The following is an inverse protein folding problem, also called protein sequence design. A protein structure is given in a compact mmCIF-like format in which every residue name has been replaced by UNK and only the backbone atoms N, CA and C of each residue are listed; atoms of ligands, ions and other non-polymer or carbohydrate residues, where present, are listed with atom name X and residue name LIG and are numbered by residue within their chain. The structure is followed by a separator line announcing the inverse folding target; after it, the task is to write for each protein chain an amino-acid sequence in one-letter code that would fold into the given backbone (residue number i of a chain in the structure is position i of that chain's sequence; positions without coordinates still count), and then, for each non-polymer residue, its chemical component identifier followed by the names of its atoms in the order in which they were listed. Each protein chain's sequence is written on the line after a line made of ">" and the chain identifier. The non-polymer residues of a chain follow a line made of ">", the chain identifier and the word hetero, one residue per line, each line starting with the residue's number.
data_IF_143153753429
#
_entry.id   IF_143153753429
#
_cell.length_a   1.000
_cell.length_b   1.000
_cell.length_c   1.000
_cell.angle_alpha   90.00
_cell.angle_beta   90.00
_cell.angle_gamma   90.00
#
_symmetry.space_group_name_H-M   'P 1'
#
loop_
_entity.id
_entity.type
_entity.pdbx_description
1 polymer ?
#
# COMPACT_ATOMS: atom_id res chain seq x y z
N UNK A 1 16.28 -28.93 9.52
CA UNK A 1 16.66 -27.79 9.44
C UNK A 1 17.80 -26.89 8.35
N UNK A 2 18.34 -26.52 7.79
CA UNK A 2 19.38 -26.26 6.81
C UNK A 2 20.39 -25.80 8.18
N UNK A 3 21.68 -26.19 8.24
CA UNK A 3 22.25 -25.97 9.19
C UNK A 3 23.01 -24.37 9.00
N UNK A 4 22.42 -23.66 8.06
CA UNK A 4 23.48 -21.88 7.90
C UNK A 4 22.92 -21.09 7.55
N UNK A 5 23.61 -19.74 8.68
CA UNK A 5 23.00 -18.58 8.28
C UNK A 5 22.79 -18.31 7.43
N UNK A 6 22.03 -17.22 6.77
CA UNK A 6 21.97 -16.78 5.10
C UNK A 6 22.85 -15.95 4.68
N UNK A 7 23.60 -15.67 3.81
CA UNK A 7 24.87 -14.78 3.40
C UNK A 7 23.74 -13.42 3.46
N UNK A 8 22.23 -13.39 2.75
CA UNK A 8 21.23 -12.26 3.20
C UNK A 8 19.89 -12.43 3.68
N UNK A 9 19.80 -11.95 4.89
CA UNK A 9 18.07 -12.09 5.28
C UNK A 9 17.06 -11.50 4.44
N UNK A 10 15.94 -12.61 5.13
CA UNK A 10 15.07 -11.65 4.11
C UNK A 10 14.43 -10.10 5.09
N UNK A 11 14.55 -9.80 5.95
CA UNK A 11 14.46 -8.35 6.48
C UNK A 11 15.70 -7.45 5.44
N UNK A 12 16.74 -7.65 5.21
CA UNK A 12 17.50 -7.00 4.47
C UNK A 12 16.95 -6.67 3.17
N UNK A 13 16.62 -7.93 2.25
CA UNK A 13 16.21 -7.63 1.04
C UNK A 13 14.69 -6.75 0.85
N UNK A 14 13.85 -6.76 1.84
CA UNK A 14 13.04 -6.19 2.42
C UNK A 14 13.46 -4.31 2.59
N UNK A 15 13.95 -4.27 3.47
CA UNK A 15 14.79 -2.79 3.71
C UNK A 15 15.69 -2.67 2.36
N UNK A 16 16.37 -3.30 1.68
CA UNK A 16 17.31 -2.58 0.27
C UNK A 16 15.72 -2.34 -0.58
N UNK A 17 14.55 -3.26 -0.60
CA UNK A 17 13.70 -2.52 -1.19
C UNK A 17 13.15 -1.06 -1.09
N UNK A 18 13.42 -0.77 -0.26
CA UNK A 18 13.00 0.39 0.23
C UNK A 18 13.41 1.61 -0.09
N UNK A 19 14.75 1.31 -0.41
CA UNK A 19 15.61 2.73 -1.09
C UNK A 19 15.56 2.91 -2.03
N UNK A 20 15.46 1.85 -3.62
CA UNK A 20 14.98 2.78 -5.09
C UNK A 20 13.72 3.45 -5.02
N UNK A 21 12.85 3.28 -3.93
CA UNK A 21 11.49 3.54 -4.67
C UNK A 21 11.03 4.88 -4.20
N UNK A 22 11.76 5.93 -3.89
CA UNK A 22 11.96 7.55 -4.25
C UNK A 22 12.34 7.78 -5.97
N UNK A 23 13.20 6.94 -5.52
CA UNK A 23 14.22 6.57 -7.48
C UNK A 23 13.02 6.39 -8.02
N UNK A 24 12.04 5.43 -8.16
CA UNK A 24 10.80 5.13 -8.90
C UNK A 24 10.30 6.52 -9.10
N UNK A 25 9.61 6.69 -7.96
CA UNK A 25 8.74 7.93 -8.08
C UNK A 25 9.00 9.06 -8.58
N UNK A 26 10.80 9.39 -8.88
CA UNK A 26 11.05 10.10 -9.49
C UNK A 26 11.16 10.21 -10.91
N UNK A 27 11.43 8.97 -11.28
CA UNK A 27 11.21 8.29 -12.56
C UNK A 27 10.03 8.68 -13.24
N UNK A 28 8.98 8.34 -12.72
CA UNK A 28 7.36 8.31 -12.84
C UNK A 28 7.43 9.90 -13.31
N UNK A 29 7.20 10.33 -12.03
CA UNK A 29 6.88 11.90 -12.24
C UNK A 29 7.69 12.75 -13.36
N UNK A 30 9.17 12.40 -13.65
CA UNK A 30 9.84 12.86 -14.93
C UNK A 30 9.00 12.27 -15.97
N UNK A 31 8.24 11.37 -15.86
CA UNK A 31 7.94 10.55 -17.33
C UNK A 31 6.79 11.24 -17.63
N UNK A 32 5.94 11.59 -16.41
CA UNK A 32 4.71 11.94 -16.59
C UNK A 32 4.74 13.02 -17.20
N UNK A 33 5.94 14.28 -16.79
CA UNK A 33 6.16 15.85 -17.46
C UNK A 33 6.46 15.83 -18.81
N UNK A 34 7.53 15.08 -19.50
CA UNK A 34 8.08 14.62 -20.82
C UNK A 34 6.47 13.94 -21.75
N UNK A 35 5.72 13.79 -20.91
CA UNK A 35 4.77 12.55 -21.88
C UNK A 35 4.96 11.09 -21.46
N UNK A 36 3.89 10.53 -21.64
CA UNK A 36 4.28 8.77 -21.23
C UNK A 36 5.20 7.96 -22.84
N UNK A 37 4.65 8.26 -23.72
CA UNK A 37 5.29 7.46 -25.00
C UNK A 37 6.96 7.28 -25.06
N UNK A 38 7.05 5.86 -25.71
CA UNK A 38 8.82 6.10 -25.63
C UNK A 38 9.87 6.48 -25.18
N UNK A 39 9.46 6.69 -24.04
CA UNK A 39 10.16 7.63 -22.52
C UNK A 39 10.62 6.92 -21.85
N UNK A 40 12.36 7.45 -22.27
CA UNK A 40 13.38 6.79 -21.51
C UNK A 40 13.25 6.45 -20.00
N UNK A 41 12.59 7.70 -19.21
CA UNK A 41 12.00 7.69 -18.00
C UNK A 41 11.12 6.44 -17.36
N UNK A 42 10.30 6.60 -18.62
CA UNK A 42 9.30 5.91 -18.05
C UNK A 42 9.10 4.19 -18.51
N UNK A 43 10.41 3.72 -19.27
CA UNK A 43 11.62 2.55 -19.58
C UNK A 43 12.01 2.34 -18.11
N UNK A 44 12.39 3.02 -17.71
CA UNK A 44 13.84 3.14 -16.14
C UNK A 44 13.01 2.70 -15.31
N UNK A 45 11.50 3.54 -15.14
CA UNK A 45 10.15 2.95 -14.44
C UNK A 45 9.92 1.93 -14.33
N UNK A 46 9.62 0.99 -15.03
CA UNK A 46 9.33 0.15 -15.63
C UNK A 46 9.72 -1.16 -15.32
N UNK A 47 11.49 -1.02 -15.70
CA UNK A 47 12.41 -2.05 -14.66
C UNK A 47 12.92 -1.25 -13.35
N UNK A 48 12.87 -0.47 -13.21
CA UNK A 48 12.97 -0.37 -11.67
C UNK A 48 12.00 -0.80 -10.76
N UNK A 49 10.32 -1.08 -11.43
CA UNK A 49 9.70 -1.04 -11.01
C UNK A 49 9.06 -2.92 -10.60
N UNK A 50 9.70 -3.53 -11.81
CA UNK A 50 10.13 -4.80 -11.62
C UNK A 50 10.84 -5.60 -10.87
N UNK A 51 12.14 -4.92 -10.78
CA UNK A 51 13.38 -5.12 -10.15
C UNK A 51 12.62 -5.14 -8.67
N UNK A 52 11.89 -4.22 -8.09
CA UNK A 52 11.11 -3.83 -7.08
C UNK A 52 10.05 -5.05 -6.71
N UNK A 53 9.41 -5.16 -7.30
CA UNK A 53 8.38 -6.52 -7.21
C UNK A 53 8.84 -7.94 -6.94
N UNK A 54 10.18 -8.06 -7.74
CA UNK A 54 11.09 -9.22 -7.63
C UNK A 54 11.99 -9.80 -6.64
N UNK A 55 12.01 -8.53 -5.86
CA UNK A 55 12.94 -8.66 -4.53
C UNK A 55 11.58 -8.39 -3.22
N UNK A 56 10.33 -8.49 -3.08
CA UNK A 56 8.82 -8.94 -2.84
C UNK A 56 8.99 -10.48 -2.72
N UNK A 57 9.18 -11.03 -4.10
CA UNK A 57 9.11 -12.54 -3.70
C UNK A 57 10.02 -13.29 -3.42
N UNK A 58 11.41 -12.62 -3.75
CA UNK A 58 12.85 -13.15 -2.74
C UNK A 58 12.72 -12.94 -1.34
N UNK A 59 12.34 -11.67 -1.24
CA UNK A 59 12.07 -12.20 0.45
C UNK A 59 11.35 -12.96 1.04
N UNK A 60 9.98 -13.17 0.85
CA UNK A 60 9.01 -14.38 1.15
C UNK A 60 9.59 -15.54 0.73
N UNK A 61 10.10 -16.06 -0.30
CA UNK A 61 11.01 -17.00 -0.66
C UNK A 61 12.11 -17.53 0.60
N UNK A 62 12.69 -16.47 1.01
CA UNK A 62 13.72 -16.50 2.15
C UNK A 62 13.24 -16.56 3.73
N UNK A 63 11.89 -15.89 3.66
CA UNK A 63 11.64 -15.98 5.08
C UNK A 63 10.78 -17.86 5.36
N UNK A 64 10.12 -18.58 3.84
CA UNK A 64 9.72 -19.43 3.82
C UNK A 64 10.91 -20.08 3.86
N UNK A 65 12.39 -20.36 3.39
CA UNK A 65 13.25 -21.00 3.80
C UNK A 65 13.87 -20.84 5.32
N UNK A 66 13.94 -20.28 6.06
CA UNK A 66 14.86 -19.65 7.31
C UNK A 66 13.99 -19.64 8.45
N UNK A 67 12.72 -19.20 8.01
CA UNK A 67 11.89 -18.72 9.23
C UNK A 67 11.39 -16.97 8.70
N UNK A 68 10.05 -17.22 9.33
CA UNK A 68 9.59 -15.60 9.82
C UNK A 68 10.59 -14.94 10.88
N UNK A 69 10.19 -13.58 10.96
CA UNK A 69 10.93 -12.66 12.11
C UNK A 69 10.01 -11.59 12.35
N UNK A 70 9.62 -11.21 13.43
CA UNK A 70 9.03 -10.04 14.06
C UNK A 70 9.38 -8.50 13.19
N UNK A 71 10.76 -8.72 12.72
CA UNK A 71 11.15 -6.96 11.78
C UNK A 71 10.09 -7.78 10.48
N UNK A 72 10.41 -8.53 9.99
CA UNK A 72 9.85 -9.26 8.41
C UNK A 72 8.30 -8.50 8.68
N UNK A 73 7.57 -9.39 9.59
CA UNK A 73 6.24 -9.38 9.72
C UNK A 73 5.75 -7.72 10.13
N UNK A 74 6.72 -6.78 10.59
CA UNK A 74 6.08 -5.42 10.34
C UNK A 74 6.73 -4.69 9.22
N UNK A 75 7.71 -5.33 8.57
CA UNK A 75 8.40 -4.53 7.35
C UNK A 75 7.59 -4.30 5.99
N UNK A 76 7.32 -6.07 5.77
CA UNK A 76 6.88 -6.57 4.50
C UNK A 76 5.57 -5.67 4.36
N UNK A 77 4.60 -5.22 4.95
CA UNK A 77 3.74 -4.72 4.78
C UNK A 77 3.46 -2.95 5.00
N UNK A 78 4.75 -2.42 5.45
CA UNK A 78 4.52 -1.47 5.19
C UNK A 78 5.71 -1.03 3.77
N UNK A 79 6.56 -2.16 3.48
CA UNK A 79 7.38 -1.82 2.11
C UNK A 79 6.01 -1.73 1.28
N UNK A 80 4.81 -2.52 1.24
CA UNK A 80 4.29 -2.52 0.31
C UNK A 80 2.84 -1.05 0.18
N UNK A 81 2.73 -0.67 1.33
CA UNK A 81 1.99 0.57 1.32
C UNK A 81 3.14 1.66 0.85
N UNK A 82 4.08 1.90 1.29
CA UNK A 82 5.14 2.56 0.76
C UNK A 82 5.60 2.47 -0.97
N UNK A 83 5.78 1.50 -1.39
CA UNK A 83 5.53 0.99 -3.18
C UNK A 83 4.45 1.90 -3.73
N UNK A 84 2.92 1.67 -2.89
CA UNK A 84 1.73 1.58 -3.98
C UNK A 84 2.08 3.43 -3.85
N UNK A 85 2.21 4.17 -2.97
CA UNK A 85 2.29 5.13 -2.58
C UNK A 85 3.15 6.16 -3.85
N UNK A 86 4.34 5.51 -3.54
CA UNK A 86 5.56 6.26 -4.69
C UNK A 86 5.21 5.84 -5.98
N UNK A 87 4.73 4.71 -6.63
CA UNK A 87 3.79 4.27 -8.08
C UNK A 87 2.57 5.11 -8.10
N UNK A 88 1.45 5.22 -7.30
CA UNK A 88 0.25 5.80 -7.62
C UNK A 88 0.32 7.58 -7.66
N UNK A 89 1.09 8.04 -6.61
CA UNK A 89 1.04 9.46 -6.68
C UNK A 89 1.89 10.15 -7.93
N UNK A 90 3.18 10.18 -8.59
CA UNK A 90 3.47 10.40 -9.40
C UNK A 90 2.00 10.29 -11.27
N UNK A 91 1.45 9.86 -10.84
CA UNK A 91 0.57 9.34 -12.13
C UNK A 91 -0.67 10.72 -12.18
N UNK A 92 -1.06 10.77 -10.54
CA UNK A 92 -2.18 11.82 -9.98
C UNK A 92 -1.58 13.21 -10.28
N UNK A 93 -0.13 13.72 -10.84
CA UNK A 93 0.46 14.81 -10.93
C UNK A 93 1.22 15.16 -12.16
N UNK A 94 1.03 16.16 -12.16
CA UNK A 94 1.43 17.14 -13.58
C UNK A 94 0.51 17.64 -14.59
N UNK A 95 1.69 18.41 -16.21
CA UNK A 95 0.37 19.13 -16.60
C UNK A 95 -0.75 17.80 -17.67
N UNK A 96 -0.23 16.33 -17.14
CA UNK A 96 -1.19 15.51 -17.85
C UNK A 96 -1.27 14.32 -17.05
N UNK A 97 -1.87 14.30 -15.83
CA UNK A 97 -2.21 13.28 -15.26
C UNK A 97 -2.95 12.04 -15.77
N UNK A 98 -2.04 10.59 -15.73
CA UNK A 98 -2.37 9.75 -16.05
C UNK A 98 -3.83 8.89 -15.14
N UNK A 99 -4.03 9.50 -14.27
CA UNK A 99 -5.42 9.11 -13.14
C UNK A 99 -5.85 10.31 -12.72
N UNK A 100 -7.45 10.43 -12.57
CA UNK A 100 -7.92 11.26 -11.83
C UNK A 100 -7.29 11.26 -10.13
N UNK A 101 -6.85 12.72 -9.66
CA UNK A 101 -6.31 12.85 -8.53
C UNK A 101 -7.49 12.53 -7.21
N UNK A 102 -8.64 12.31 -7.17
CA UNK A 102 -9.63 12.28 -6.83
C UNK A 102 -10.23 10.22 -6.37
N UNK A 103 -9.84 9.85 -7.47
CA UNK A 103 -9.74 8.45 -7.55
C UNK A 103 -8.72 7.64 -6.75
N UNK A 104 -7.04 8.57 -6.66
CA UNK A 104 -6.18 8.31 -6.10
C UNK A 104 -6.01 8.22 -4.57
N UNK A 105 -6.95 9.71 -4.18
CA UNK A 105 -7.49 10.12 -2.85
C UNK A 105 -8.06 9.36 -2.20
N UNK A 106 -9.42 8.67 -2.55
CA UNK A 106 -9.93 7.50 -2.31
C UNK A 106 -9.46 6.59 -1.97
N UNK A 107 -8.64 5.69 -3.07
CA UNK A 107 -8.01 4.71 -2.58
C UNK A 107 -7.36 4.74 -1.37
N UNK A 108 -6.47 5.58 -1.55
CA UNK A 108 -5.54 5.97 0.41
C UNK A 108 -6.57 6.44 1.41
N UNK A 109 -7.50 7.19 1.12
CA UNK A 109 -8.15 7.09 2.10
C UNK A 109 -8.97 5.78 2.98
N UNK A 110 -8.80 4.81 1.93
CA UNK A 110 -9.75 3.64 2.17
C UNK A 110 -8.22 3.32 3.05
N UNK A 111 -7.06 3.00 2.67
CA UNK A 111 -5.84 2.21 3.53
C UNK A 111 -5.57 2.57 4.41
N UNK A 112 -5.39 4.12 4.61
CA UNK A 112 -5.44 4.89 6.04
C UNK A 112 -6.78 4.76 7.10
N UNK A 113 -8.16 4.66 6.44
CA UNK A 113 -9.05 4.06 7.59
C UNK A 113 -9.02 2.88 7.68
N UNK A 114 -8.89 2.05 6.82
CA UNK A 114 -8.72 0.79 7.49
C UNK A 114 -7.58 0.28 8.08
N UNK A 115 -6.31 0.95 7.91
CA UNK A 115 -5.17 0.97 8.66
C UNK A 115 -5.18 0.88 10.83
N UNK A 116 -6.20 2.44 10.36
CA UNK A 116 -6.77 3.07 11.86
C UNK A 116 -7.79 2.37 12.40
N UNK A 117 -8.29 1.75 11.52
CA UNK A 117 -9.56 0.73 12.50
C UNK A 117 -8.89 -0.52 13.18
N UNK A 118 -8.49 -0.65 11.98
CA UNK A 118 -7.66 -2.56 12.74
C UNK A 118 -6.66 -2.20 13.52
N UNK A 119 -5.91 -0.68 14.05
CA UNK A 119 -5.18 -0.66 15.31
C UNK A 119 -6.28 -0.81 16.40
N UNK A 120 -7.37 0.10 16.17
CA UNK A 120 -8.38 0.14 17.22
C UNK A 120 -8.88 -1.14 17.58
N UNK A 121 -9.32 -1.77 16.81
CA UNK A 121 -9.98 -3.33 16.92
C UNK A 121 -8.81 -4.34 17.76
N UNK A 122 -7.25 -4.19 17.47
CA UNK A 122 -6.36 -5.47 17.60
C UNK A 122 -6.40 -4.87 19.04
N UNK A 123 -6.54 -3.65 19.65
CA UNK A 123 -5.87 -2.72 21.50
C UNK A 123 -6.75 -3.36 21.88
N UNK A 124 -7.90 -3.98 21.14
CA UNK A 124 -9.53 -4.58 22.21
C UNK A 124 -9.50 -6.13 22.33
N UNK A 125 -8.33 -6.66 21.87
CA UNK A 125 -7.89 -7.91 20.83
C UNK A 125 -9.56 -8.88 20.02
N UNK A 126 -10.30 -7.62 19.29
CA UNK A 126 -10.97 -7.81 18.04
C UNK A 126 -10.08 -8.32 16.96
N UNK A 127 -9.73 -9.20 16.52
CA UNK A 127 -9.21 -9.59 15.40
C UNK A 127 -10.05 -10.20 14.06
N UNK A 128 -9.94 -9.00 12.95
CA UNK A 128 -11.16 -9.53 12.27
C UNK A 128 -10.48 -10.78 11.21
N UNK A 129 -10.52 -11.85 10.67
CA UNK A 129 -10.09 -12.60 9.62
C UNK A 129 -10.18 -11.82 7.91
N UNK A 130 -9.04 -11.84 7.51
CA UNK A 130 -8.46 -11.54 6.43
C UNK A 130 -9.67 -12.27 5.30
N UNK A 131 -10.61 -11.05 4.76
CA UNK A 131 -11.43 -12.02 3.48
C UNK A 131 -10.70 -12.42 2.35
N UNK A 132 -10.77 -12.69 1.27
CA UNK A 132 -10.33 -13.37 0.08
C UNK A 132 -10.49 -11.70 -0.57
N UNK A 133 -11.56 -11.02 -0.87
CA UNK A 133 -11.30 -9.69 -0.75
C UNK A 133 -9.99 -8.68 -1.03
N UNK A 134 -9.61 -9.05 0.40
CA UNK A 134 -8.07 -8.32 0.79
C UNK A 134 -6.82 -8.99 0.08
N UNK A 135 -7.03 -9.99 -0.53
CA UNK A 135 -5.75 -10.56 -1.01
C UNK A 135 -6.15 -9.90 -2.85
N UNK A 136 -7.30 -9.82 -3.10
CA UNK A 136 -7.51 -9.36 -4.44
C UNK A 136 -7.68 -8.49 -4.70
N UNK A 137 -7.86 -6.98 -3.76
CA UNK A 137 -7.35 -5.89 -3.63
C UNK A 137 -5.64 -5.49 -3.65
N UNK A 138 -5.09 -5.97 -3.69
CA UNK A 138 -3.23 -6.07 -3.57
C UNK A 138 -3.29 -6.64 -4.90
N UNK A 139 -3.73 -7.74 -5.68
CA UNK A 139 -3.07 -7.73 -6.94
C UNK A 139 -4.20 -6.72 -8.05
N UNK A 140 -5.03 -6.67 -7.45
CA UNK A 140 -5.60 -5.62 -8.62
C UNK A 140 -5.08 -4.12 -8.23
N UNK A 141 -4.38 -3.53 -7.20
CA UNK A 141 -3.53 -2.36 -6.93
C UNK A 141 -2.34 -2.92 -7.93
N UNK A 142 -1.63 -3.71 -7.68
CA UNK A 142 -0.53 -4.07 -8.18
C UNK A 142 -0.54 -4.06 -9.66
N UNK A 143 -1.56 -4.96 -10.40
CA UNK A 143 -2.00 -4.94 -12.06
C UNK A 143 -2.36 -3.30 -12.43
N UNK A 144 -2.85 -2.57 -11.62
CA UNK A 144 -3.28 -1.13 -11.85
C UNK A 144 -2.04 -0.37 -11.98
N UNK A 145 -0.85 -0.59 -11.34
CA UNK A 145 0.62 -0.10 -11.77
C UNK A 145 1.24 -0.39 -12.95
N UNK A 146 1.09 -1.72 -12.78
CA UNK A 146 1.68 -2.75 -14.45
C UNK A 146 0.87 -2.06 -15.32
N UNK A 147 -0.41 -1.29 -15.91
CA UNK A 147 -0.83 -0.81 -16.61
C UNK A 147 -0.92 0.39 -16.82
N UNK A 148 -0.68 1.01 -15.60
CA UNK A 148 -0.71 2.76 -15.85
C UNK A 148 1.14 2.47 -16.32
N UNK A 149 2.11 1.59 -16.13
CA UNK A 149 3.32 1.80 -16.81
C UNK A 149 3.31 1.66 -18.32
N UNK A 150 2.88 0.50 -18.44
CA UNK A 150 2.89 -0.20 -19.70
C UNK A 150 2.02 0.77 -21.00
N UNK A 151 0.94 1.06 -20.58
CA UNK A 151 0.23 0.86 -21.78
C UNK A 151 0.73 2.35 -22.29
N UNK A 152 0.47 3.51 -21.54
CA UNK A 152 1.03 5.00 -22.36
C UNK A 152 2.49 4.45 -22.68
N UNK A 153 3.31 3.73 -22.58
CA UNK A 153 4.44 3.80 -22.79
C UNK A 153 4.89 2.92 -24.27
N UNK A 154 3.78 2.11 -24.32
CA UNK A 154 4.31 0.76 -25.50
C UNK A 154 2.85 1.62 -26.16
N UNK A 155 1.86 2.32 -26.30
CA UNK A 155 0.74 2.05 -26.77
C UNK A 155 -0.23 1.15 -27.22
N UNK A 156 -1.08 1.27 -27.97
CA UNK A 156 -1.84 0.32 -28.84
C UNK A 156 -0.65 -0.81 -29.38
N UNK A 157 -0.65 -2.04 -29.60
CA UNK A 157 0.28 -2.90 -29.96
C UNK A 157 -0.35 -4.20 -29.85
N UNK A 158 -0.03 -4.78 -30.63
CA UNK A 158 -0.68 -6.44 -31.17
C UNK A 158 0.20 -7.64 -29.99
N UNK A 159 1.31 -6.78 -29.51
CA UNK A 159 2.20 -7.77 -28.71
C UNK A 159 1.63 -7.76 -27.15
N UNK A 160 1.35 -6.78 -26.84
CA UNK A 160 0.65 -6.38 -25.60
C UNK A 160 -1.11 -7.08 -25.94
N UNK A 161 -1.57 -6.51 -26.68
CA UNK A 161 -2.72 -7.69 -26.95
C UNK A 161 -2.64 -9.47 -26.93
N UNK A 162 -1.75 -9.55 -26.82
CA UNK A 162 -1.25 -10.83 -26.75
C UNK A 162 -0.97 -11.51 -25.56
N UNK A 163 -0.26 -10.91 -24.68
CA UNK A 163 0.10 -10.84 -23.47
C UNK A 163 -0.95 -10.65 -22.50
N UNK A 164 -2.21 -9.58 -22.52
CA UNK A 164 -3.36 -9.39 -21.95
C UNK A 164 -4.14 -10.96 -22.40
N UNK A 165 -4.31 -11.42 -23.62
CA UNK A 165 -4.90 -12.83 -23.92
C UNK A 165 -4.14 -13.98 -22.93
N UNK A 166 -3.33 -13.99 -22.36
CA UNK A 166 -2.47 -15.10 -22.38
C UNK A 166 -3.06 -14.86 -20.57
N UNK A 167 -2.52 -13.06 -19.95
CA UNK A 167 -3.18 -13.47 -18.82
C UNK A 167 -4.61 -13.72 -18.57
N UNK A 168 -5.65 -13.98 -19.36
CA UNK A 168 -6.67 -14.26 -19.37
C UNK A 168 -7.14 -15.64 -19.30
N UNK A 169 -6.30 -16.15 -20.19
CA UNK A 169 -6.47 -17.85 -20.76
C UNK A 169 -6.06 -18.65 -20.26
N UNK A 170 -4.62 -18.39 -19.94
CA UNK A 170 -3.47 -18.84 -19.66
C UNK A 170 -3.88 -19.97 -17.84
N UNK A 171 -4.55 -18.64 -17.13
CA UNK A 171 -4.27 -19.14 -15.65
C UNK A 171 -6.21 -20.20 -16.25
N UNK A 172 -7.06 -19.88 -16.81
CA UNK A 172 -7.99 -20.67 -16.98
C UNK A 172 -7.69 -22.05 -17.30
N UNK A 173 -7.01 -22.25 -18.61
CA UNK A 173 -6.33 -23.50 -18.99
C UNK A 173 -5.79 -24.21 -17.92
N UNK A 174 -4.75 -23.47 -16.83
CA UNK A 174 -4.17 -24.35 -15.86
C UNK A 174 -4.97 -24.86 -14.50
N UNK A 175 -6.45 -23.71 -14.05
CA UNK A 175 -6.86 -23.84 -13.53
C UNK A 175 -7.83 -25.40 -13.94
N UNK A 176 -8.09 -25.47 -15.13
CA UNK A 176 -8.54 -26.94 -15.65
C UNK A 176 -7.76 -27.95 -15.39
N UNK A 177 -6.49 -27.90 -15.74
CA UNK A 177 -5.48 -29.10 -15.57
C UNK A 177 -5.47 -29.59 -14.20
N UNK A 178 -4.82 -28.49 -13.36
CA UNK A 178 -4.92 -28.63 -11.83
C UNK A 178 -6.61 -29.06 -11.40
N UNK A 179 -7.45 -28.66 -11.70
CA UNK A 179 -8.82 -29.49 -11.14
C UNK A 179 -8.79 -31.12 -11.47
N UNK A 180 -8.42 -31.01 -12.87
CA UNK A 180 -8.60 -32.14 -13.09
C UNK A 180 -7.31 -33.52 -12.37
N UNK A 181 -6.17 -33.17 -12.63
CA UNK A 181 -5.51 -33.76 -12.00
C UNK A 181 -5.23 -33.57 -10.36
N UNK A 182 -5.56 -32.85 -9.33
CA UNK A 182 -5.21 -33.11 -8.11
C UNK A 182 -7.02 -32.30 -7.60
N UNK A 183 -7.99 -32.35 -8.27
CA UNK A 183 -9.48 -32.00 -7.73
C UNK A 183 -8.83 -30.70 -6.69
N UNK A 184 -8.53 -29.76 -6.92
CA UNK A 184 -8.09 -28.77 -6.39
C UNK A 184 -7.94 -27.44 -7.00
N UNK A 185 -8.98 -26.44 -6.48
CA UNK A 185 -9.35 -25.08 -7.24
C UNK A 185 -8.45 -23.95 -6.53
N UNK A 186 -7.54 -23.79 -8.32
CA UNK A 186 -7.05 -22.25 -7.34
C UNK A 186 -7.36 -21.40 -7.92
N UNK A 187 -7.66 -20.50 -6.73
CA UNK A 187 -8.52 -19.28 -6.76
C UNK A 187 -7.52 -18.13 -7.41
N UNK A 188 -6.48 -18.29 -7.29
CA UNK A 188 -5.47 -16.91 -7.69
C UNK A 188 -6.02 -17.03 -9.12
N UNK A 189 -6.12 -18.26 -10.05
CA UNK A 189 -6.14 -18.21 -11.05
C UNK A 189 -7.47 -17.77 -11.66
N UNK A 190 -8.60 -17.90 -11.02
CA UNK A 190 -9.74 -17.09 -10.86
C UNK A 190 -9.72 -15.92 -11.14
N UNK A 191 -8.75 -14.85 -9.78
CA UNK A 191 -8.49 -13.81 -9.39
C UNK A 191 -8.07 -12.99 -10.47
N UNK A 192 -6.86 -14.09 -11.53
CA UNK A 192 -5.89 -12.99 -12.44
C UNK A 192 -7.04 -13.39 -13.34
N UNK A 193 -7.41 -14.17 -14.08
CA UNK A 193 -8.09 -13.79 -15.00
C UNK A 193 -9.59 -13.28 -15.28
N UNK A 194 -10.34 -12.29 -14.39
CA UNK A 194 -11.40 -11.79 -13.80
C UNK A 194 -10.85 -10.49 -13.70
N UNK A 195 -9.67 -10.43 -13.18
CA UNK A 195 -9.00 -8.72 -13.52
C UNK A 195 -8.21 -8.25 -14.49
N UNK A 196 -8.10 -9.36 -15.21
CA UNK A 196 -7.33 -9.28 -16.10
C UNK A 196 -8.25 -9.00 -17.61
N UNK A 197 -9.55 -9.96 -17.62
CA UNK A 197 -10.61 -9.34 -18.28
C UNK A 197 -11.17 -8.48 -18.50
N UNK A 198 -11.70 -7.61 -18.19
CA UNK A 198 -11.91 -6.05 -18.19
C UNK A 198 -10.83 -5.25 -19.25
N UNK A 199 -9.55 -5.56 -18.86
CA UNK A 199 -8.52 -4.78 -19.12
C UNK A 199 -8.16 -5.22 -20.46
N UNK A 200 -8.03 -6.37 -20.82
CA UNK A 200 -8.21 -6.91 -22.45
C UNK A 200 -9.20 -6.72 -23.16
N UNK A 201 -10.61 -6.17 -22.62
CA UNK A 201 -11.39 -5.96 -23.45
C UNK A 201 -11.79 -5.05 -23.56
N UNK A 202 -11.51 -3.92 -22.81
CA UNK A 202 -10.90 -2.38 -22.76
C UNK A 202 -9.78 -1.79 -23.75
N UNK A 203 -8.90 -2.65 -24.07
CA UNK A 203 -7.72 -2.42 -24.31
C UNK A 203 -7.92 -2.84 -26.40
N UNK A 204 -8.88 -4.16 -26.38
CA UNK A 204 -9.51 -4.65 -27.79
C UNK A 204 -10.05 -2.74 -28.26
N UNK A 205 -11.19 -2.53 -27.55
CA UNK A 205 -12.08 -2.07 -28.13
C UNK A 205 -11.93 -0.05 -27.48
N UNK A 206 -11.56 -0.11 -26.80
CA UNK A 206 -11.38 1.28 -26.14
C UNK A 206 -10.13 1.96 -26.45
N UNK A 207 -10.01 2.98 -26.32
CA UNK A 207 -8.08 3.71 -26.18
C UNK A 207 -7.29 3.52 -25.24
N UNK A 208 -6.61 3.78 -24.78
CA UNK A 208 -5.41 3.44 -23.76
C UNK A 208 -5.73 5.21 -22.14
N UNK A 209 -6.21 5.94 -22.84
CA UNK A 209 -6.93 6.42 -21.73
C UNK A 209 -7.90 5.77 -20.69
N UNK A 210 -8.96 5.79 -21.80
CA UNK A 210 -10.06 5.17 -21.12
C UNK A 210 -10.28 3.88 -20.78
N UNK A 211 -8.99 3.28 -20.88
CA UNK A 211 -8.72 1.78 -20.43
C UNK A 211 -7.72 2.05 -19.19
N UNK A 212 -7.39 2.96 -19.00
CA UNK A 212 -6.15 3.26 -17.46
C UNK A 212 -7.52 4.04 -17.03
N UNK A 213 -8.17 4.80 -16.74
CA UNK A 213 -9.30 5.57 -16.04
C UNK A 213 -10.20 4.61 -15.68
N UNK A 214 -10.54 3.36 -16.09
CA UNK A 214 -11.65 2.22 -15.77
C UNK A 214 -10.59 1.77 -15.02
N UNK A 215 -9.76 1.12 -15.36
CA UNK A 215 -9.06 0.43 -14.44
C UNK A 215 -9.07 1.21 -13.04
N UNK A 216 -8.53 2.28 -12.68
CA UNK A 216 -8.53 3.15 -11.98
C UNK A 216 -9.82 2.75 -11.02
N UNK A 217 -10.83 3.22 -11.39
CA UNK A 217 -12.10 3.36 -11.22
C UNK A 217 -12.64 1.65 -10.36
N UNK A 218 -12.00 0.63 -11.01
CA UNK A 218 -12.39 -0.86 -10.65
C UNK A 218 -11.23 -1.10 -8.99
N UNK A 219 -9.95 -0.55 -9.36
CA UNK A 219 -9.26 -0.65 -8.34
C UNK A 219 -9.66 0.19 -7.11
N UNK A 220 -10.29 1.21 -7.40
CA UNK A 220 -10.84 1.91 -6.55
C UNK A 220 -11.90 1.15 -5.64
N UNK A 221 -13.05 0.89 -6.92
CA UNK A 221 -14.10 -0.18 -5.86
C UNK A 221 -13.76 -1.27 -5.15
N UNK A 222 -12.90 -1.90 -5.79
CA UNK A 222 -12.22 -3.07 -4.89
C UNK A 222 -12.23 -3.02 -3.92
N UNK A 223 -11.05 -1.96 -4.18
CA UNK A 223 -10.26 -1.28 -2.53
C UNK A 223 -11.23 -1.07 -1.39
N UNK A 224 -12.40 -0.27 -1.49
CA UNK A 224 -13.66 -0.21 -1.03
C UNK A 224 -14.18 -1.28 -0.71
N UNK A 225 -14.84 -2.13 -1.45
CA UNK A 225 -15.37 -3.56 -1.27
C UNK A 225 -14.42 -4.08 -0.26
N UNK A 226 -13.43 -4.26 -0.41
CA UNK A 226 -12.57 -5.30 0.45
C UNK A 226 -12.42 -5.05 1.88
N UNK A 227 -12.67 -3.73 2.17
CA UNK A 227 -13.12 -3.16 3.37
C UNK A 227 -14.05 -2.93 4.29
N UNK A 228 -15.54 -3.80 3.61
CA UNK A 228 -16.98 -3.44 3.88
C UNK A 228 -16.78 -4.60 5.44
N UNK A 229 -16.39 -5.93 5.30
CA UNK A 229 -16.17 -6.48 6.02
C UNK A 229 -15.62 -5.86 8.05
N UNK A 230 -14.63 -4.57 7.38
CA UNK A 230 -14.17 -4.58 8.80
C UNK A 230 -15.15 -3.47 9.16
N UNK A 231 -15.56 -2.43 8.04
CA UNK A 231 -16.31 -1.23 8.47
C UNK A 231 -17.69 -1.85 8.98
N UNK A 232 -18.62 -2.76 8.58
CA UNK A 232 -19.91 -3.24 9.20
C UNK A 232 -19.63 -4.34 10.17
N UNK A 233 -18.72 -5.04 10.34
CA UNK A 233 -18.62 -6.25 11.47
C UNK A 233 -18.23 -5.88 12.69
N UNK A 234 -16.80 -4.50 11.90
CA UNK A 234 -16.01 -4.33 13.38
C UNK A 234 -16.44 -3.06 13.81
N UNK A 235 -17.36 -1.90 13.21
CA UNK A 235 -17.91 -1.29 13.57
C UNK A 235 -19.25 -1.46 14.95
N UNK A 236 -20.00 -2.44 14.70
CA UNK A 236 -20.83 -2.96 14.79
C UNK A 236 -19.97 -3.83 16.54
N UNK A 237 -19.04 -4.42 16.46
CA UNK A 237 -18.46 -4.83 17.75
C UNK A 237 -18.04 -3.66 18.83
N UNK A 238 -17.45 -2.90 17.78
CA UNK A 238 -16.74 -1.87 18.57
C UNK A 238 -18.13 -0.88 19.33
N UNK A 239 -18.98 -0.39 18.47
CA UNK A 239 -20.23 -0.23 19.12
C UNK A 239 -20.85 -0.79 20.26
N UNK A 240 -21.01 -1.57 20.10
CA UNK A 240 -21.36 -2.81 21.21
C UNK A 240 -20.71 -2.82 22.63
N UNK A 241 -19.93 -2.46 22.65
CA UNK A 241 -18.68 -2.25 23.68
C UNK A 241 -18.69 -1.26 24.27
N UNK A 242 -19.15 -0.06 23.81
CA UNK A 242 -19.05 1.27 24.44
C UNK A 242 -18.12 1.78 25.05
N UNK A 243 -16.93 1.24 24.66
CA UNK A 243 -15.01 1.50 25.24
C UNK A 243 -14.54 2.49 23.92
N UNK A 244 -15.16 3.10 22.84
CA UNK A 244 -14.13 3.64 21.83
C UNK A 244 -13.66 4.93 22.53
N UNK A 245 -12.62 5.33 22.29
CA UNK A 245 -12.17 6.26 22.71
C UNK A 245 -12.11 8.09 22.27
N UNK A 246 -11.86 9.16 22.31
CA UNK A 246 -11.87 10.20 21.76
C UNK A 246 -10.49 10.07 21.14
N UNK A 247 -9.22 9.32 21.67
CA UNK A 247 -8.34 9.32 20.72
C UNK A 247 -8.42 8.62 19.31
N UNK A 248 -9.45 7.48 19.38
CA UNK A 248 -9.67 6.78 18.31
C UNK A 248 -10.69 7.55 17.49
N UNK A 249 -11.07 8.74 17.76
CA UNK A 249 -12.23 9.80 16.84
C UNK A 249 -11.02 10.30 16.28
N UNK A 250 -10.02 10.97 16.92
CA UNK A 250 -9.22 11.99 16.44
C UNK A 250 -8.34 11.16 15.55
N UNK A 251 -7.75 9.84 15.59
CA UNK A 251 -7.15 8.76 14.99
C UNK A 251 -7.92 8.94 13.34
N UNK A 252 -8.90 8.45 13.70
CA UNK A 252 -9.91 8.45 11.99
C UNK A 252 -10.27 9.35 11.10
N UNK A 253 -10.58 10.02 12.30
CA UNK A 253 -10.69 11.77 11.29
C UNK A 253 -9.48 12.00 10.48
N UNK A 254 -8.15 11.70 10.89
CA UNK A 254 -7.35 12.44 10.88
C UNK A 254 -7.01 11.50 9.19
N UNK A 255 -7.24 9.82 9.69
CA UNK A 255 -6.73 8.76 8.62
C UNK A 255 -8.28 9.26 7.17
N UNK A 256 -9.47 9.92 6.97
CA UNK A 256 -9.91 10.32 7.40
C UNK A 256 -9.50 11.18 5.83
N UNK A 257 -9.89 12.28 6.52
CA UNK A 257 -9.13 13.59 6.24
C UNK A 257 -7.69 13.54 5.45
N UNK A 258 -6.68 13.35 5.82
CA UNK A 258 -5.43 13.77 5.39
C UNK A 258 -5.30 12.91 3.62
N UNK A 259 -5.42 11.93 3.34
CA UNK A 259 -5.42 11.60 1.18
C UNK A 259 -6.36 12.83 1.14
N UNK A 260 -7.00 12.96 1.50
CA UNK A 260 -8.37 14.34 0.35
C UNK A 260 -6.99 15.22 0.34
N UNK A 261 -6.81 15.84 1.72
CA UNK A 261 -6.00 16.94 1.74
C UNK A 261 -4.66 17.02 1.14
N UNK A 262 -3.42 15.58 1.20
CA UNK A 262 -2.50 15.35 0.10
C UNK A 262 -2.42 15.77 -1.30
N UNK A 263 -3.87 14.89 -1.67
CA UNK A 263 -3.79 15.08 -3.12
C UNK A 263 -4.87 16.73 -3.74
N UNK A 264 -5.46 17.25 -2.51
CA UNK A 264 -5.92 18.93 -2.86
C UNK A 264 -4.68 19.83 -3.04
N UNK A 265 -3.95 19.64 -1.94
CA UNK A 265 -2.81 20.38 -2.31
C UNK A 265 -1.67 19.98 -3.65
N UNK A 266 -1.40 18.91 -3.76
CA UNK A 266 -1.07 18.41 -5.09
C UNK A 266 -1.20 18.98 -6.32
N UNK A 267 -3.09 19.24 -6.61
CA UNK A 267 -3.66 19.29 -7.60
C UNK A 267 -3.97 20.95 -7.72
N UNK A 268 -4.06 21.60 -6.45
CA UNK A 268 -4.55 23.25 -6.46
C UNK A 268 -3.80 24.32 -5.81
N UNK A 269 -2.09 23.52 -5.66
CA UNK A 269 -1.06 24.35 -5.24
C UNK A 269 0.45 24.62 -6.43
N UNK A 270 0.96 25.71 -6.38
CA UNK A 270 2.50 25.20 -7.51
C UNK A 270 3.41 24.43 -6.12
N UNK A 271 3.34 23.96 -5.12
CA UNK A 271 3.96 23.53 -4.33
C UNK A 271 4.87 22.41 -5.04
N UNK A 272 5.88 21.62 -4.26
CA UNK A 272 6.62 21.00 -4.99
C UNK A 272 5.73 19.19 -4.40
N UNK A 273 5.86 18.02 -4.78
CA UNK A 273 5.08 17.00 -5.21
C UNK A 273 5.94 16.28 -3.69
N UNK A 274 6.95 16.40 -3.83
CA UNK A 274 8.02 15.45 -2.89
C UNK A 274 7.73 15.06 -1.40
N UNK A 275 7.25 16.36 -0.63
CA UNK A 275 7.02 16.73 0.64
C UNK A 275 5.71 16.09 1.12
N UNK A 276 4.51 15.76 -0.14
CA UNK A 276 3.10 14.95 -0.41
C UNK A 276 3.41 13.66 -0.04
N UNK A 277 4.38 12.92 -1.02
CA UNK A 277 4.92 11.65 -1.37
C UNK A 277 5.63 11.22 0.02
N UNK A 278 6.19 11.97 1.19
CA UNK A 278 7.18 11.83 2.05
C UNK A 278 5.83 11.76 3.20
N UNK A 279 4.93 12.67 3.10
CA UNK A 279 4.01 12.58 4.27
C UNK A 279 3.25 11.22 4.02
N UNK A 280 2.41 10.87 2.77
CA UNK A 280 1.69 9.77 2.58
C UNK A 280 2.50 8.73 3.18
N UNK A 281 3.88 8.08 2.55
CA UNK A 281 4.54 7.07 2.76
C UNK A 281 4.86 7.07 4.70
N UNK A 282 5.28 8.18 5.36
CA UNK A 282 5.61 7.93 6.41
C UNK A 282 4.22 7.34 7.54
N UNK A 283 3.23 8.74 7.04
CA UNK A 283 1.79 7.95 7.85
C UNK A 283 1.41 7.04 7.69
N UNK A 284 1.90 6.01 6.52
CA UNK A 284 0.96 5.19 6.46
C UNK A 284 2.33 3.97 6.94
N UNK A 285 3.54 4.26 6.81
CA UNK A 285 4.58 3.33 7.85
C UNK A 285 4.50 3.51 9.16
N UNK A 286 4.04 4.53 9.54
CA UNK A 286 3.52 4.86 11.20
C UNK A 286 1.96 4.31 11.61
N UNK A 287 0.92 4.21 10.73
CA UNK A 287 0.34 3.17 10.93
C UNK A 287 0.39 2.26 10.87
N UNK A 288 1.14 1.45 9.93
CA UNK A 288 1.37 0.16 9.91
C UNK A 288 2.22 -0.45 11.40
N UNK A 289 3.14 0.43 11.66
CA UNK A 289 3.59 0.18 13.32
C UNK A 289 2.66 0.19 14.50
N UNK A 290 2.11 1.40 14.47
CA UNK A 290 0.75 1.03 15.50
C UNK A 290 0.00 -0.04 15.26
N UNK A 291 -0.77 -0.36 14.05
CA UNK A 291 -1.32 -1.85 14.32
C UNK A 291 -0.45 -3.08 14.95
N UNK A 292 1.06 -2.91 14.43
CA UNK A 292 1.71 -4.57 15.02
C UNK A 292 1.56 -4.31 16.45
N UNK A 293 2.29 -3.12 16.81
CA UNK A 293 1.97 -2.81 18.31
C UNK A 293 1.06 -3.01 18.90
N UNK A 294 -0.18 -2.44 18.36
CA UNK A 294 -1.81 -2.93 18.75
C UNK A 294 -1.86 -4.43 18.97
N UNK A 295 -2.01 -5.26 17.74
CA UNK A 295 -1.50 -6.55 17.67
C UNK A 295 -1.43 -7.24 19.23
N UNK A 296 0.62 -6.72 18.92
CA UNK A 296 1.07 -7.38 19.63
C UNK A 296 0.70 -6.71 21.91
N UNK A 297 -0.47 -5.89 21.77
CA UNK A 297 -0.88 -5.75 23.29
C UNK A 297 0.27 -4.78 23.77
N UNK A 298 1.19 -4.18 22.79
CA UNK A 298 2.40 -2.83 23.30
C UNK A 298 1.71 -1.91 23.69
N UNK A 299 2.11 -1.17 24.41
CA UNK A 299 1.35 0.29 24.74
C UNK A 299 1.72 1.40 23.72
N UNK A 300 0.51 1.57 22.94
CA UNK A 300 0.81 3.17 22.12
C UNK A 300 0.45 4.03 22.23
N UNK A 301 1.03 4.97 21.66
CA UNK A 301 0.55 6.91 22.33
C UNK A 301 -0.64 7.10 20.95
N UNK A 302 -1.53 6.21 21.27
CA UNK A 302 -2.82 6.61 19.95
C UNK A 302 -3.02 8.35 19.48
N UNK A 303 -3.36 8.80 20.76
CA UNK A 303 -3.63 10.35 20.70
C UNK A 303 -2.30 10.85 20.71
N UNK A 304 -1.27 10.79 20.35
CA UNK A 304 -0.29 11.39 19.98
C UNK A 304 -0.19 11.22 18.61
N UNK A 305 -0.05 10.13 18.02
CA UNK A 305 -0.15 9.61 16.82
C UNK A 305 -1.20 10.26 16.11
N UNK A 306 -2.60 10.50 16.94
CA UNK A 306 -3.84 11.01 15.91
C UNK A 306 -3.67 12.86 16.17
N UNK A 307 -3.06 13.58 17.10
CA UNK A 307 -2.76 14.60 16.97
C UNK A 307 -1.69 15.30 16.54
N UNK A 308 -0.86 14.38 15.85
CA UNK A 308 -0.10 14.70 15.01
C UNK A 308 -0.64 14.62 14.13
N UNK A 309 -0.99 13.68 13.06
CA UNK A 309 -1.79 13.58 11.89
C UNK A 309 -2.77 14.43 11.64
N UNK A 310 -3.52 15.28 13.14
CA UNK A 310 -4.23 16.45 12.97
C UNK A 310 -3.46 17.27 12.91
N UNK A 311 -2.34 17.40 13.21
CA UNK A 311 -1.44 18.66 12.66
C UNK A 311 -1.01 19.10 11.35
N UNK A 312 -0.70 17.73 10.79
CA UNK A 312 -0.44 17.76 9.30
C UNK A 312 -1.50 18.14 8.68
N UNK A 313 -2.58 17.76 9.35
CA UNK A 313 -3.93 18.63 8.04
C UNK A 313 -4.35 19.69 8.23
N UNK A 314 -3.58 20.29 9.29
CA UNK A 314 -4.40 21.67 9.54
C UNK A 314 -3.17 22.23 8.74
N UNK A 315 -1.72 22.15 8.50
CA UNK A 315 -0.62 22.43 7.94
C UNK A 315 -1.31 22.40 6.37
N UNK A 316 -1.56 21.38 5.80
CA UNK A 316 -2.35 21.08 4.66
C UNK A 316 -3.48 22.06 4.00
N UNK A 317 -4.18 21.94 4.95
CA UNK A 317 -5.52 23.05 4.94
C UNK A 317 -4.73 24.55 4.89
N UNK A 318 -3.80 24.56 5.46
CA UNK A 318 -3.37 25.87 5.47
C UNK A 318 -2.89 26.21 4.45
N UNK A 319 -1.97 25.65 3.63
CA UNK A 319 -1.51 25.37 2.56
C UNK A 319 -2.26 25.46 1.01
N UNK A 320 -3.79 25.18 1.34
CA UNK A 320 -4.37 25.46 0.24
C UNK A 320 -5.29 26.81 0.64
N UNK A 321 -5.31 27.21 2.30
CA UNK A 321 -6.35 28.34 2.07
C UNK A 321 -4.86 29.27 1.50
N UNK A 322 -3.98 29.26 1.17
CA UNK A 322 -2.56 30.33 1.34
C UNK A 322 -1.53 29.41 0.11
N UNK A 323 -2.19 29.59 -1.07
CA UNK A 323 -1.44 29.06 -2.47
C UNK A 323 -0.21 29.45 -2.54
N UNK A 324 0.29 30.80 -2.35
CA UNK A 324 1.59 31.43 -2.40
C UNK A 324 2.57 31.32 -1.25
N UNK A 325 2.18 30.43 -0.04
CA UNK A 325 2.73 30.10 0.94
C UNK A 325 2.72 28.66 1.10
N UNK A 326 2.31 27.88 0.03
CA UNK A 326 1.77 26.41 0.42
C UNK A 326 3.14 25.58 0.90
N UNK A 327 4.35 26.27 -0.15
CA UNK A 327 5.34 25.04 0.20
C UNK A 327 6.27 25.20 1.88
N UNK A 328 6.09 26.72 2.67
CA UNK A 328 6.16 26.21 3.76
C UNK A 328 5.48 25.57 4.79
N UNK A 329 4.25 25.58 4.59
CA UNK A 329 3.61 24.46 5.38
C UNK A 329 3.24 23.29 5.02
N UNK A 330 3.56 22.87 3.65
CA UNK A 330 4.29 21.50 3.22
C UNK A 330 5.45 20.96 3.76
N UNK A 331 6.63 22.02 3.52
CA UNK A 331 7.27 21.88 4.76
C UNK A 331 7.79 21.24 5.48
N UNK A 332 6.33 22.29 6.47
CA UNK A 332 6.74 22.13 7.84
C UNK A 332 5.55 20.97 8.18
N UNK A 333 4.68 20.25 7.22
CA UNK A 333 4.16 19.09 7.62
C UNK A 333 4.86 18.07 7.46
N UNK A 334 5.63 17.94 6.29
CA UNK A 334 6.81 17.01 6.29
C UNK A 334 7.87 16.74 7.24
N UNK A 335 8.21 17.94 7.84
CA UNK A 335 9.23 17.67 8.81
C UNK A 335 8.52 17.17 10.32
N UNK A 336 7.25 17.76 10.85
CA UNK A 336 6.75 17.11 11.37
C UNK A 336 6.23 15.67 11.04
N UNK A 337 5.80 14.92 10.57
CA UNK A 337 5.31 13.69 9.79
C UNK A 337 6.77 12.55 9.40
N UNK A 338 7.77 13.23 9.37
CA UNK A 338 9.52 12.88 9.22
C UNK A 338 9.73 12.37 10.81
N UNK A 339 9.78 13.29 11.50
CA UNK A 339 10.40 13.61 12.77
C UNK A 339 9.26 12.93 14.08
N UNK A 340 7.95 13.29 13.53
CA UNK A 340 7.21 12.00 14.77
C UNK A 340 7.14 10.51 14.30
N UNK A 341 7.42 10.34 12.85
CA UNK A 341 7.54 9.08 12.70
C UNK A 341 8.72 8.53 12.91
N UNK A 342 9.80 9.31 12.44
CA UNK A 342 11.23 8.52 13.56
C UNK A 342 11.28 8.25 14.82
N UNK A 343 10.67 9.45 15.77
CA UNK A 343 10.45 9.23 16.88
C UNK A 343 9.21 7.41 17.29
N UNK A 344 8.55 7.83 16.42
CA UNK A 344 7.63 6.13 17.05
C UNK A 344 8.38 4.96 16.24
N UNK A 345 8.86 5.31 15.59
CA UNK A 345 10.02 3.65 15.37
C UNK A 345 10.84 3.77 15.64
N UNK A 346 11.71 4.86 16.76
CA UNK A 346 13.01 4.52 17.76
C UNK A 346 11.90 4.21 19.12
N UNK A 347 10.71 4.37 19.77
CA UNK A 347 10.07 3.92 20.56
C UNK A 347 9.60 2.72 20.65
N UNK A 348 9.25 2.61 19.17
CA UNK A 348 8.91 0.63 19.07
C UNK A 348 9.94 -0.01 18.97
N UNK A 349 11.28 0.08 19.02
CA UNK A 349 12.04 -0.49 18.31
C UNK A 349 13.23 -1.58 19.53
N UNK A 350 12.61 -1.74 20.86
CA UNK A 350 12.52 -2.24 21.21
C UNK A 350 11.63 -3.64 21.21
N UNK A 351 10.67 -3.73 20.68
CA UNK A 351 9.83 -4.74 20.24
C UNK A 351 10.31 -5.57 19.28
N UNK A 352 10.99 -4.67 18.38
CA UNK A 352 11.07 -5.65 16.71
C UNK A 352 12.56 -5.99 16.58
N UNK A 353 13.28 -5.39 17.70
CA UNK A 353 14.94 -5.54 18.00
C UNK A 353 15.23 -6.18 19.11
N UNK A 354 14.99 -6.59 20.09
CA UNK A 354 15.18 -7.24 20.90
C UNK A 354 14.85 -8.79 20.90
N UNK A 355 15.31 -9.60 21.14
CA UNK A 355 15.91 -10.86 20.95
C UNK A 355 14.41 -11.29 22.12
N UNK A 356 14.68 -11.27 23.49
CA UNK A 356 14.15 -11.54 24.34
C UNK A 356 12.67 -11.39 24.58
N UNK A 357 12.38 -10.24 23.63
CA UNK A 357 10.84 -10.14 23.76
C UNK A 357 9.96 -11.49 22.76
N UNK A 358 11.00 -11.73 21.42
CA UNK A 358 10.91 -12.84 20.16
C UNK A 358 11.00 -13.71 20.72
N UNK A 359 12.05 -14.41 21.37
CA UNK A 359 11.93 -15.52 22.24
C UNK A 359 10.74 -15.82 23.45
N UNK A 360 10.16 -15.13 23.72
CA UNK A 360 9.15 -14.83 24.75
C UNK A 360 7.50 -15.11 24.23
N UNK A 361 7.15 -14.00 22.53
CA UNK A 361 5.86 -14.09 22.00
C UNK A 361 6.01 -15.88 21.20
N UNK A 362 7.24 -16.29 20.70
CA UNK A 362 7.70 -16.80 20.10
C UNK A 362 7.07 -18.74 20.87
N UNK A 363 7.18 -18.25 22.38
CA UNK A 363 7.28 -19.69 23.50
C UNK A 363 5.79 -19.52 23.82
N UNK A 364 4.94 -18.22 23.75
CA UNK A 364 3.59 -18.42 24.13
C UNK A 364 2.73 -18.44 23.30
N UNK A 365 3.31 -18.59 21.90
CA UNK A 365 2.30 -19.18 20.44
C UNK A 365 3.21 -20.66 21.16
N UNK A 366 4.23 -21.06 20.53
CA UNK A 366 4.09 -22.55 20.73
C UNK A 366 3.24 -23.09 22.19
N UNK A 367 2.89 -22.84 23.46
CA UNK A 367 2.68 -23.48 24.26
C UNK A 367 1.08 -23.05 23.90
N UNK A 368 0.71 -22.42 23.32
CA UNK A 368 -0.74 -22.08 22.99
C UNK A 368 -1.15 -22.57 21.38
N UNK A 369 -0.25 -23.62 21.10
CA UNK A 369 -0.73 -24.43 19.93
C UNK A 369 -0.83 -25.77 20.39
N UNK A 370 -0.41 -26.33 21.61
CA UNK A 370 0.22 -27.45 22.25
C UNK A 370 -1.39 -27.79 23.28
N UNK A 371 -2.02 -26.37 23.44
CA UNK A 371 -3.65 -26.56 24.24
C UNK A 371 -4.70 -26.53 23.03
#
# INVERSE_FOLDING_TARGET
>A
MPNGKPWITANQVTLARLIPMPLLSWLLYKGAQHGYEDNPYMWSALIAGTLIGCTDWIDGLLARKYGPTVLGGLLDPIADKIFIVFAYMPFADGPHPLVPAWACALMFTREFFITALRSAYEQRALSLKTSFFAKAKTWWQMQGIGVMLLFPLVGRSTPLLVILGIGVFAPIVLLGIIYVMKKRVWRGAIVMSVSTLPIFLLYMHGDTELTVHVLMYMVVAITWASGIDYIVVGWKQLRGRGDFTRADGVRLIGALAMPGLVFAVLVETPAPPWPLFGIMAFELAVGGLDNLLSHHKVATKALAWGSRVLGVCALLGAALLLPDQAQYFLYAAFAISLVGGAAEFWRGRDYFMDKRIRDKALREKAAASTL
#
